data_IF_526706357442
#
_entry.id   IF_526706357442
#
_cell.length_a   1.000
_cell.length_b   1.000
_cell.length_c   1.000
_cell.angle_alpha   90.00
_cell.angle_beta   90.00
_cell.angle_gamma   90.00
#
_symmetry.space_group_name_H-M   'P 1'
#
loop_
_entity.id
_entity.type
_entity.pdbx_description
1 polymer ?
#
# COMPACT_ATOMS: atom_id res chain seq x y z
N UNK A 1 54.68 -55.07 27.79
CA UNK A 1 53.70 -54.97 28.31
C UNK A 1 53.63 -53.45 27.31
N UNK A 2 52.35 -53.40 26.70
CA UNK A 2 51.88 -51.84 25.77
C UNK A 2 50.55 -51.54 26.15
N UNK A 3 50.52 -50.59 26.98
CA UNK A 3 48.83 -49.70 27.65
C UNK A 3 48.49 -49.60 26.23
N UNK A 4 47.38 -49.91 26.15
CA UNK A 4 46.59 -49.42 25.31
C UNK A 4 45.51 -48.42 25.84
N UNK A 5 45.70 -47.26 25.47
CA UNK A 5 44.96 -45.78 25.69
C UNK A 5 43.94 -45.68 24.59
N UNK A 6 42.41 -45.78 25.17
CA UNK A 6 41.39 -45.40 24.30
C UNK A 6 40.74 -44.00 24.41
N UNK A 7 41.12 -43.43 23.61
CA UNK A 7 40.15 -41.81 23.43
C UNK A 7 38.93 -41.84 23.39
N UNK A 8 38.18 -41.72 23.82
CA UNK A 8 36.71 -41.45 23.89
C UNK A 8 35.90 -40.24 23.52
N UNK A 9 36.21 -40.22 22.13
CA UNK A 9 35.32 -38.95 21.15
C UNK A 9 34.18 -38.88 21.27
N UNK A 10 33.13 -37.92 21.96
CA UNK A 10 32.20 -37.61 22.65
C UNK A 10 31.64 -36.70 21.58
N UNK A 11 30.60 -37.16 20.59
CA UNK A 11 30.09 -36.30 20.04
C UNK A 11 28.67 -35.70 20.59
N UNK A 12 28.66 -34.08 20.25
CA UNK A 12 27.94 -33.72 20.59
C UNK A 12 27.25 -32.92 19.33
N UNK A 13 25.72 -34.16 19.50
CA UNK A 13 24.88 -33.42 18.39
C UNK A 13 24.30 -32.44 18.87
N UNK A 14 24.61 -31.04 18.39
CA UNK A 14 23.97 -29.73 18.26
C UNK A 14 22.38 -30.05 17.74
N UNK A 15 21.55 -29.93 18.48
CA UNK A 15 20.02 -29.69 18.03
C UNK A 15 19.66 -28.00 17.50
N UNK A 16 19.42 -27.80 16.38
CA UNK A 16 19.72 -26.97 16.21
C UNK A 16 17.71 -26.36 16.04
N UNK A 17 17.19 -26.01 17.36
CA UNK A 17 16.10 -25.43 17.64
C UNK A 17 15.23 -24.62 16.18
N UNK A 18 14.67 -24.88 15.56
CA UNK A 18 13.94 -24.34 14.39
C UNK A 18 12.78 -23.31 14.98
N UNK A 19 13.02 -22.16 14.39
CA UNK A 19 11.46 -21.59 15.63
C UNK A 19 10.42 -21.62 15.20
N UNK A 20 9.47 -22.15 15.82
CA UNK A 20 7.79 -22.33 15.90
C UNK A 20 7.72 -21.62 15.06
N UNK A 21 6.94 -21.40 14.17
CA UNK A 21 6.35 -21.03 12.94
C UNK A 21 4.98 -20.24 13.79
N UNK A 22 4.35 -19.38 14.10
CA UNK A 22 3.27 -19.39 14.33
C UNK A 22 2.22 -19.70 13.75
N UNK A 23 1.03 -20.38 14.61
CA UNK A 23 -0.13 -20.47 14.10
C UNK A 23 -1.05 -19.53 13.31
N UNK A 24 -1.63 -19.97 12.29
CA UNK A 24 -2.15 -18.31 12.08
C UNK A 24 -3.59 -18.51 13.39
N UNK A 25 -3.49 -16.86 13.52
CA UNK A 25 -4.80 -16.85 15.10
C UNK A 25 -5.87 -17.54 14.03
N UNK A 26 -6.99 -18.22 14.82
CA UNK A 26 -7.83 -19.08 14.85
C UNK A 26 -9.04 -17.68 14.45
N UNK A 27 -9.13 -17.35 13.20
CA UNK A 27 -10.32 -16.71 13.49
C UNK A 27 -11.49 -16.91 14.34
N UNK A 28 -11.94 -15.79 15.13
CA UNK A 28 -13.06 -16.01 15.89
C UNK A 28 -14.51 -16.02 15.07
N UNK A 29 -14.42 -16.36 14.27
CA UNK A 29 -15.56 -16.68 12.54
C UNK A 29 -15.84 -15.21 12.23
N UNK A 30 -14.90 -13.67 13.05
CA UNK A 30 -15.20 -12.35 12.61
C UNK A 30 -14.35 -12.28 10.60
N UNK A 31 -14.89 -11.66 10.22
CA UNK A 31 -14.23 -11.28 8.86
C UNK A 31 -14.38 -9.73 9.21
N UNK A 32 -12.43 -9.39 9.06
CA UNK A 32 -12.20 -8.20 8.89
C UNK A 32 -11.50 -7.50 7.85
N UNK A 33 -12.15 -6.42 7.46
CA UNK A 33 -11.42 -6.21 6.17
C UNK A 33 -11.24 -4.56 5.57
N UNK A 34 -9.49 -4.62 5.44
CA UNK A 34 -9.34 -3.27 5.47
C UNK A 34 -9.70 -2.80 3.91
N UNK A 35 -9.87 -1.15 3.76
CA UNK A 35 -9.88 -0.59 2.59
C UNK A 35 -9.01 0.38 2.42
N UNK A 36 -7.94 0.76 1.46
CA UNK A 36 -6.93 1.99 1.34
C UNK A 36 -7.86 2.60 -0.12
N UNK A 37 -8.29 3.91 0.12
CA UNK A 37 -8.64 4.40 -1.15
C UNK A 37 -8.34 5.48 -1.38
N UNK A 38 -7.07 5.65 -3.10
CA UNK A 38 -6.73 6.38 -3.56
C UNK A 38 -7.71 6.97 -4.94
N UNK A 39 -6.97 8.35 -5.12
CA UNK A 39 -8.35 9.16 -5.95
C UNK A 39 -7.25 9.13 -7.71
N UNK A 40 -6.40 9.00 -7.55
CA UNK A 40 -5.84 9.00 -9.51
C UNK A 40 -6.36 7.86 -9.79
N UNK A 41 -6.65 6.57 -9.52
CA UNK A 41 -6.72 5.51 -10.06
C UNK A 41 -8.73 5.10 -10.10
N UNK A 42 -9.09 6.27 -9.21
CA UNK A 42 -11.23 6.30 -9.99
C UNK A 42 -10.63 7.06 -11.19
N UNK A 43 -12.15 6.29 -11.47
CA UNK A 43 -13.02 6.34 -13.27
C UNK A 43 -12.93 7.77 -13.54
N UNK A 44 -12.44 8.42 -14.70
CA UNK A 44 -12.65 9.47 -15.23
C UNK A 44 -11.32 10.46 -14.93
N UNK A 45 -10.48 9.92 -13.53
CA UNK A 45 -9.67 11.28 -13.21
C UNK A 45 -8.57 10.63 -14.32
N UNK A 46 -7.96 11.72 -15.06
CA UNK A 46 -6.96 12.55 -15.52
C UNK A 46 -6.03 13.38 -15.50
N UNK A 47 -6.01 14.59 -14.48
CA UNK A 47 -5.56 15.85 -14.43
C UNK A 47 -5.85 16.14 -13.22
N UNK A 48 -5.19 17.18 -12.42
CA UNK A 48 -5.06 17.97 -10.89
C UNK A 48 -6.15 18.35 -10.91
N UNK A 49 -7.42 18.51 -11.73
CA UNK A 49 -8.31 19.13 -11.82
C UNK A 49 -9.24 18.50 -10.94
N UNK A 50 -9.19 17.17 -11.13
CA UNK A 50 -9.94 16.15 -10.48
C UNK A 50 -9.39 15.75 -8.53
N UNK A 51 -7.97 16.15 -8.95
CA UNK A 51 -7.00 15.70 -7.63
C UNK A 51 -7.08 16.57 -6.23
N UNK A 52 -7.51 17.74 -6.33
CA UNK A 52 -7.08 18.49 -4.97
C UNK A 52 -8.64 19.37 -5.00
N UNK A 53 -8.79 20.19 -3.82
CA UNK A 53 -9.50 21.19 -3.60
C UNK A 53 -9.54 22.41 -4.45
N UNK A 54 -8.22 23.10 -5.08
CA UNK A 54 -8.21 23.96 -6.19
C UNK A 54 -8.28 23.47 -7.48
N UNK A 55 -9.02 22.49 -7.51
CA UNK A 55 -9.19 21.66 -9.18
C UNK A 55 -10.93 21.94 -9.01
N UNK A 56 -11.21 22.30 -10.82
CA UNK A 56 -12.28 22.83 -10.89
C UNK A 56 -13.99 21.26 -10.96
N UNK A 57 -12.95 20.57 -10.79
CA UNK A 57 -14.15 19.35 -10.57
C UNK A 57 -13.81 18.52 -9.45
N UNK A 58 -13.07 18.83 -8.62
CA UNK A 58 -12.91 17.98 -7.17
C UNK A 58 -13.65 17.42 -6.59
N UNK A 59 -14.84 18.59 -6.04
CA UNK A 59 -16.06 18.31 -5.57
C UNK A 59 -16.60 17.22 -6.31
N UNK A 60 -17.13 16.93 -7.13
CA UNK A 60 -17.68 16.14 -8.21
C UNK A 60 -17.08 14.82 -8.34
N UNK A 61 -15.68 14.47 -8.23
CA UNK A 61 -14.87 13.16 -8.33
C UNK A 61 -14.43 13.17 -6.91
N UNK A 62 -14.57 13.55 -5.88
CA UNK A 62 -14.64 12.90 -4.63
C UNK A 62 -16.14 12.36 -4.31
N UNK A 63 -17.44 12.49 -4.95
CA UNK A 63 -18.68 11.45 -5.19
C UNK A 63 -18.12 10.76 -5.96
N UNK A 64 -17.46 10.46 -6.41
CA UNK A 64 -16.77 9.13 -7.45
C UNK A 64 -16.14 8.18 -6.61
N UNK A 65 -14.98 8.71 -6.14
CA UNK A 65 -14.57 8.22 -4.98
C UNK A 65 -14.89 7.47 -3.63
N UNK A 66 -15.94 8.23 -3.53
CA UNK A 66 -16.63 7.82 -2.47
C UNK A 66 -17.82 6.44 -2.68
N UNK A 67 -18.52 6.57 -3.56
CA UNK A 67 -19.41 5.97 -4.72
C UNK A 67 -18.22 4.09 -5.09
N UNK A 68 -17.07 4.49 -5.21
CA UNK A 68 -16.21 3.43 -5.68
C UNK A 68 -16.06 3.00 -4.26
N UNK A 69 -15.43 3.46 -3.54
CA UNK A 69 -15.19 2.88 -1.74
C UNK A 69 -16.38 2.24 -1.04
N UNK A 70 -17.41 2.86 -1.25
CA UNK A 70 -18.75 1.88 -0.88
C UNK A 70 -19.10 0.96 -1.56
N UNK A 71 -19.18 0.77 -2.63
CA UNK A 71 -19.03 -0.36 -3.75
C UNK A 71 -18.42 -1.74 -3.23
N UNK A 72 -16.75 -1.14 -2.89
CA UNK A 72 -16.12 -2.52 -2.09
C UNK A 72 -16.48 -2.88 -1.15
N UNK A 73 -16.94 -1.29 0.03
CA UNK A 73 -17.82 -1.62 1.66
C UNK A 73 -18.85 -2.30 1.66
N UNK A 74 -19.78 -2.19 0.16
CA UNK A 74 -20.96 -3.37 0.35
C UNK A 74 -21.02 -4.69 -0.19
N UNK A 75 -20.21 -4.74 -1.01
CA UNK A 75 -19.23 -6.12 -1.04
C UNK A 75 -18.93 -6.83 0.14
N UNK A 76 -17.86 -6.15 0.96
CA UNK A 76 -17.65 -6.61 2.71
C UNK A 76 -18.62 -6.95 3.32
N UNK A 77 -19.80 -6.29 3.69
CA UNK A 77 -20.70 -6.07 4.36
C UNK A 77 -21.55 -7.47 3.77
N UNK A 78 -22.08 -7.84 2.41
CA UNK A 78 -22.88 -8.46 2.29
C UNK A 78 -22.07 -9.76 2.02
N UNK A 79 -20.07 -9.90 2.05
CA UNK A 79 -19.39 -11.45 2.48
C UNK A 79 -19.52 -11.61 3.85
N UNK A 80 -20.63 -10.75 5.22
CA UNK A 80 -20.40 -11.21 6.30
C UNK A 80 -19.33 -10.34 7.11
N UNK A 81 -18.64 -9.47 6.77
CA UNK A 81 -17.46 -8.13 7.34
C UNK A 81 -18.22 -7.54 8.87
N UNK A 82 -17.33 -8.22 9.64
CA UNK A 82 -17.73 -7.48 10.87
C UNK A 82 -17.18 -6.25 11.24
N UNK A 83 -16.23 -6.01 10.81
CA UNK A 83 -15.20 -4.93 11.14
C UNK A 83 -14.54 -4.14 9.48
N UNK A 84 -14.72 -2.96 8.94
CA UNK A 84 -14.24 -2.60 8.21
C UNK A 84 -13.71 -1.58 7.83
N UNK A 85 -12.20 -1.29 7.84
CA UNK A 85 -11.54 0.02 8.03
C UNK A 85 -11.12 0.78 6.62
N UNK A 86 -11.89 1.78 6.94
CA UNK A 86 -11.66 2.58 5.22
C UNK A 86 -10.48 3.91 5.45
N UNK A 87 -9.30 3.53 4.52
CA UNK A 87 -8.41 4.88 4.71
C UNK A 87 -8.82 5.72 3.49
N UNK A 88 -8.79 6.78 3.86
CA UNK A 88 -8.58 8.14 2.53
C UNK A 88 -7.25 8.25 2.93
N UNK A 89 -6.57 7.59 1.66
CA UNK A 89 -4.85 7.55 1.39
C UNK A 89 -4.64 8.29 0.31
N UNK A 90 -5.66 9.63 -0.58
CA UNK A 90 -5.29 10.29 -1.56
C UNK A 90 -5.11 12.14 -1.08
N UNK A 91 -3.78 12.73 -1.40
CA UNK A 91 -3.51 13.85 -1.22
C UNK A 91 -3.21 14.56 0.19
N UNK A 92 -4.89 15.29 1.18
CA UNK A 92 -4.63 15.44 2.09
C UNK A 92 -5.54 14.75 2.91
N UNK A 93 -5.67 13.04 2.56
CA UNK A 93 -6.20 12.41 3.46
C UNK A 93 -8.12 12.51 3.82
N UNK A 94 -8.18 13.82 3.16
CA UNK A 94 -9.93 14.56 3.39
C UNK A 94 -10.84 14.50 2.51
N UNK A 95 -10.53 13.23 1.54
CA UNK A 95 -11.20 13.30 0.11
C UNK A 95 -12.79 12.81 0.22
N UNK A 96 -13.13 11.61 0.54
CA UNK A 96 -13.75 10.89 0.92
C UNK A 96 -15.02 11.28 1.53
N UNK A 97 -16.54 11.69 1.01
CA UNK A 97 -17.38 11.72 1.85
C UNK A 97 -18.00 11.19 2.69
N UNK A 98 -17.99 11.30 4.20
CA UNK A 98 -17.89 10.47 5.09
C UNK A 98 -19.21 10.23 5.79
N UNK A 99 -20.14 11.01 5.44
CA UNK A 99 -21.94 11.58 5.22
C UNK A 99 -22.30 9.83 4.18
N UNK A 100 -21.69 9.94 2.91
CA UNK A 100 -21.96 9.29 2.31
C UNK A 100 -21.41 7.51 2.37
N UNK A 101 -20.98 6.92 3.33
CA UNK A 101 -20.47 6.06 3.35
C UNK A 101 -21.20 4.95 4.53
N UNK A 102 -21.37 3.84 4.20
CA UNK A 102 -22.35 3.09 5.03
C UNK A 102 -21.88 3.45 6.53
N UNK A 103 -22.52 3.00 7.38
CA UNK A 103 -22.49 3.69 8.95
C UNK A 103 -21.77 2.15 9.61
N UNK A 104 -21.16 1.76 9.31
CA UNK A 104 -20.78 0.17 9.44
C UNK A 104 -19.28 0.53 9.38
N UNK A 105 -18.62 1.67 9.02
CA UNK A 105 -17.55 1.78 8.47
C UNK A 105 -16.55 2.47 9.65
N UNK A 106 -15.56 2.57 9.76
CA UNK A 106 -14.56 3.08 10.43
C UNK A 106 -13.39 3.89 9.74
N UNK A 107 -13.72 5.29 9.90
CA UNK A 107 -12.46 6.08 8.60
C UNK A 107 -11.52 6.42 9.22
N UNK A 108 -10.46 6.03 8.61
CA UNK A 108 -8.76 6.69 8.95
C UNK A 108 -8.76 8.24 8.11
N UNK A 109 -8.47 9.16 8.65
CA UNK A 109 -8.23 10.73 8.02
C UNK A 109 -7.13 11.49 7.95
N UNK A 110 -6.81 12.37 6.90
CA UNK A 110 -5.59 13.38 7.07
C UNK A 110 -4.42 12.64 7.98
N UNK A 111 -3.26 13.62 7.84
CA UNK A 111 -1.93 13.18 8.29
C UNK A 111 -1.08 14.04 8.80
N UNK A 112 0.15 13.30 9.76
CA UNK A 112 0.58 12.11 9.71
C UNK A 112 0.04 11.20 10.07
N UNK A 113 0.31 9.83 9.36
CA UNK A 113 0.21 8.74 10.32
C UNK A 113 1.44 7.69 9.82
N UNK A 114 1.70 6.68 10.91
CA UNK A 114 2.83 5.84 11.09
C UNK A 114 3.00 4.92 10.18
N UNK A 115 2.26 4.37 9.71
CA UNK A 115 2.02 3.49 8.88
C UNK A 115 1.38 4.51 7.41
N UNK A 116 1.14 5.36 7.05
CA UNK A 116 1.09 6.47 5.69
C UNK A 116 -0.87 5.80 5.27
N UNK A 117 -0.68 5.05 4.38
CA UNK A 117 -1.98 5.02 3.63
C UNK A 117 -2.65 3.58 4.01
N UNK A 118 -1.69 2.79 5.30
CA UNK A 118 -2.08 2.12 5.87
C UNK A 118 -2.90 1.62 6.89
N UNK A 119 -2.35 2.95 7.93
CA UNK A 119 -2.57 3.69 9.23
C UNK A 119 -3.73 2.53 9.62
N UNK A 120 -3.73 2.12 10.83
CA UNK A 120 -4.63 1.42 11.62
C UNK A 120 -4.87 -0.19 10.68
N UNK A 121 -4.03 -0.86 10.05
CA UNK A 121 -3.83 -2.15 9.97
C UNK A 121 -3.28 -3.08 11.20
N UNK A 122 -3.45 -4.23 11.27
CA UNK A 122 -3.13 -5.18 11.98
C UNK A 122 -3.27 -6.58 12.04
N UNK A 123 -2.43 -7.23 12.41
CA UNK A 123 -2.24 -8.68 12.07
C UNK A 123 -3.81 -9.57 12.30
N UNK A 124 -4.86 -8.38 12.83
CA UNK A 124 -6.22 -9.27 13.13
C UNK A 124 -7.24 -8.95 11.81
N UNK A 125 -6.66 -8.27 11.24
CA UNK A 125 -7.60 -8.22 9.52
C UNK A 125 -7.19 -9.66 8.84
N UNK A 126 -8.28 -9.89 7.69
CA UNK A 126 -8.48 -10.75 7.13
C UNK A 126 -7.96 -10.83 5.75
N UNK A 127 -8.26 -9.79 5.31
CA UNK A 127 -8.07 -8.79 3.57
C UNK A 127 -7.66 -7.54 3.72
N UNK A 128 -7.35 -7.19 1.97
CA UNK A 128 -7.04 -6.03 2.18
C UNK A 128 -7.20 -5.67 0.87
N UNK A 129 -7.73 -4.41 0.50
CA UNK A 129 -8.60 -4.24 -0.91
C UNK A 129 -8.02 -2.74 -0.78
N UNK A 130 -7.57 -2.29 -2.42
CA UNK A 130 -7.30 -0.81 -2.97
C UNK A 130 -7.80 -0.42 -4.05
N UNK A 131 -9.08 0.43 -3.71
CA UNK A 131 -9.52 1.13 -4.39
C UNK A 131 -8.76 2.66 -5.11
N UNK A 132 -9.26 2.37 -6.20
CA UNK A 132 -8.73 4.14 -6.57
C UNK A 132 -6.89 4.24 -6.98
N UNK A 133 -6.16 3.15 -7.09
CA UNK A 133 -4.81 3.40 -6.94
C UNK A 133 -4.34 3.25 -8.51
N UNK A 134 -3.15 3.54 -8.75
CA UNK A 134 -2.03 4.46 -9.96
C UNK A 134 -0.98 3.46 -9.99
N UNK A 135 -0.34 3.15 -11.21
CA UNK A 135 1.15 2.63 -11.72
C UNK A 135 1.67 3.60 -10.59
N UNK A 136 2.65 3.12 -10.32
CA UNK A 136 4.03 3.67 -9.72
C UNK A 136 4.86 4.64 -10.72
N UNK A 137 6.26 6.09 -10.11
CA UNK A 137 7.14 6.38 -10.58
C UNK A 137 7.87 5.99 -11.27
N UNK A 138 7.98 4.64 -11.98
CA UNK A 138 8.87 4.19 -12.55
C UNK A 138 8.27 3.37 -13.55
N UNK A 139 6.48 4.00 -13.83
CA UNK A 139 5.69 3.37 -14.99
C UNK A 139 5.58 4.44 -15.72
N UNK A 140 6.16 4.00 -17.16
CA UNK A 140 5.89 5.48 -18.13
C UNK A 140 4.01 5.34 -18.79
N UNK A 141 3.32 4.30 -18.64
CA UNK A 141 2.43 3.91 -19.34
C UNK A 141 0.76 3.94 -18.48
N UNK A 142 1.34 4.57 -17.23
CA UNK A 142 0.20 4.97 -16.24
C UNK A 142 -0.28 6.19 -16.14
N UNK A 143 -1.75 6.68 -15.87
CA UNK A 143 -2.43 7.80 -15.85
C UNK A 143 -1.85 8.24 -14.47
N UNK A 144 -1.43 9.38 -14.18
CA UNK A 144 -1.15 10.30 -12.84
C UNK A 144 -0.06 9.28 -12.23
N UNK A 145 0.82 8.53 -12.71
CA UNK A 145 1.71 7.63 -12.22
C UNK A 145 2.55 8.12 -11.48
N UNK A 146 2.99 7.65 -10.27
CA UNK A 146 3.71 8.42 -9.41
C UNK A 146 4.11 7.38 -7.22
N UNK A 147 4.57 7.75 -6.71
CA UNK A 147 4.99 6.92 -5.64
C UNK A 147 4.88 8.20 -4.41
N UNK A 148 4.14 8.09 -4.31
CA UNK A 148 3.46 9.35 -2.51
C UNK A 148 3.80 10.96 -2.64
N UNK A 149 4.72 11.44 -3.57
CA UNK A 149 4.86 12.41 -4.03
C UNK A 149 5.23 12.57 -5.75
N UNK A 150 4.09 12.76 -6.41
CA UNK A 150 4.52 13.15 -7.73
C UNK A 150 5.40 14.52 -8.21
N UNK A 151 5.35 15.34 -7.08
CA UNK A 151 6.39 16.48 -6.62
C UNK A 151 7.54 16.26 -6.27
N UNK A 152 7.82 15.89 -4.99
CA UNK A 152 9.05 15.57 -4.21
C UNK A 152 9.87 14.05 -5.23
N UNK A 153 9.71 12.95 -5.53
CA UNK A 153 10.04 11.75 -5.66
C UNK A 153 10.19 11.65 -7.18
N UNK A 154 11.69 10.93 -7.63
CA UNK A 154 11.86 10.42 -8.99
C UNK A 154 12.16 9.15 -8.67
N UNK A 155 12.15 8.60 -8.08
CA UNK A 155 12.37 6.68 -7.60
C UNK A 155 11.88 6.27 -6.17
N UNK A 156 11.53 5.85 -5.90
CA UNK A 156 11.50 4.54 -4.30
C UNK A 156 11.56 3.21 -4.74
N UNK A 157 12.49 2.51 -3.70
CA UNK A 157 12.89 1.32 -4.30
C UNK A 157 13.02 0.94 -2.46
N UNK A 158 12.08 -0.56 -2.49
CA UNK A 158 12.57 -1.47 -0.65
C UNK A 158 13.27 -2.94 -1.54
N UNK A 159 14.75 -2.54 -0.64
CA UNK A 159 15.60 -3.90 -1.38
C UNK A 159 15.77 -3.94 -2.76
N UNK A 160 15.98 -2.57 -3.04
CA UNK A 160 16.43 -2.63 -4.66
C UNK A 160 15.18 -2.67 -5.76
N UNK A 161 14.09 -3.34 -4.73
CA UNK A 161 12.65 -3.46 -6.41
C UNK A 161 12.32 -2.39 -6.05
N UNK A 162 11.70 -1.58 -7.67
CA UNK A 162 11.02 -0.49 -7.43
C UNK A 162 9.60 -0.47 -6.98
N UNK A 163 8.93 0.11 -6.34
CA UNK A 163 7.32 0.25 -5.67
C UNK A 163 6.49 1.53 -6.12
N UNK A 164 5.12 0.75 -6.03
CA UNK A 164 3.95 1.82 -6.51
C UNK A 164 3.57 2.01 -5.30
N UNK A 165 2.57 2.32 -4.67
CA UNK A 165 2.22 2.55 -3.47
C UNK A 165 1.44 1.20 -3.05
N UNK A 166 0.69 0.86 -4.48
CA UNK A 166 0.10 -0.73 -4.09
C UNK A 166 1.28 -1.65 -4.13
N UNK A 167 2.33 -1.60 -4.39
CA UNK A 167 3.23 -2.58 -3.78
C UNK A 167 3.46 -2.42 -2.77
N UNK A 168 4.20 -1.44 -2.17
CA UNK A 168 4.87 -1.10 -0.85
C UNK A 168 3.48 -1.05 0.10
N UNK A 169 2.27 -0.50 -0.07
CA UNK A 169 1.09 -0.88 0.78
C UNK A 169 1.01 -2.04 0.79
N UNK A 170 1.09 -2.83 -0.04
CA UNK A 170 1.11 -4.31 0.03
C UNK A 170 1.86 -5.09 0.62
N UNK A 171 3.63 -4.68 0.87
CA UNK A 171 4.77 -5.19 1.90
C UNK A 171 3.88 -4.47 3.29
N UNK A 172 3.48 -3.43 3.64
CA UNK A 172 3.02 -3.23 4.69
C UNK A 172 1.91 -4.55 5.67
N UNK A 173 0.80 -4.39 4.54
CA UNK A 173 -0.07 -5.72 4.80
C UNK A 173 0.60 -6.69 4.92
N UNK A 174 1.15 -7.21 4.49
CA UNK A 174 2.09 -8.37 4.17
C UNK A 174 3.30 -8.34 5.86
N UNK A 175 3.25 -7.74 6.17
CA UNK A 175 4.97 -7.66 7.15
C UNK A 175 3.30 -7.85 8.53
N UNK A 176 2.09 -7.44 8.43
CA UNK A 176 1.58 -8.00 9.50
C UNK A 176 0.17 -9.34 9.03
N UNK A 177 1.45 -9.74 8.42
CA UNK A 177 0.33 -10.91 7.60
C UNK A 177 -1.04 -11.42 6.88
N UNK A 178 -1.18 -9.73 6.33
CA UNK A 178 -2.52 -9.80 5.96
C UNK A 178 -2.49 -9.45 4.15
N UNK A 179 -3.20 -10.30 3.73
CA UNK A 179 -3.17 -10.60 1.96
C UNK A 179 -3.90 -9.28 1.30
N UNK A 180 -3.39 -8.82 0.29
CA UNK A 180 -4.33 -8.29 -0.14
C UNK A 180 -4.98 -8.79 -1.52
N UNK A 181 -5.93 -8.68 -1.69
CA UNK A 181 -7.19 -9.72 -2.30
C UNK A 181 -7.69 -8.81 -3.53
N UNK A 182 -7.41 -7.53 -3.87
CA UNK A 182 -8.44 -6.50 -4.85
C UNK A 182 -7.37 -5.07 -5.00
N UNK A 183 -7.34 -4.62 -5.90
CA UNK A 183 -6.98 -3.50 -6.88
C UNK A 183 -8.33 -3.01 -7.55
N UNK A 184 -8.46 -1.79 -7.94
CA UNK A 184 -9.06 -0.75 -8.99
C UNK A 184 -7.99 0.13 -9.52
N UNK A 185 -7.85 0.34 -10.37
CA UNK A 185 -7.56 1.80 -11.09
C UNK A 185 -7.39 1.27 -12.51
N UNK A 186 -6.19 1.95 -13.10
CA UNK A 186 -5.35 2.34 -14.53
C UNK A 186 -5.40 0.57 -14.90
N UNK A 187 -5.43 0.16 -16.48
CA UNK A 187 -4.29 -0.65 -16.70
C UNK A 187 -3.23 -0.96 -16.30
N UNK A 188 -2.27 -0.09 -16.21
CA UNK A 188 -1.01 0.52 -15.79
C UNK A 188 -0.75 -0.18 -14.51
N UNK A 189 -1.65 0.43 -13.34
CA UNK A 189 -1.55 -0.27 -12.43
C UNK A 189 -1.99 -1.98 -11.79
N UNK A 190 -2.93 -2.07 -12.57
CA UNK A 190 -3.62 -3.52 -12.42
C UNK A 190 -2.06 -4.38 -13.30
N UNK A 191 -1.75 -4.27 -14.30
CA UNK A 191 -0.75 -5.43 -15.01
C UNK A 191 0.77 -5.00 -13.83
N UNK A 192 1.33 -3.93 -13.29
CA UNK A 192 2.47 -3.77 -12.27
C UNK A 192 1.67 -4.56 -11.05
N UNK A 193 0.62 -4.47 -10.68
CA UNK A 193 0.46 -5.38 -9.31
C UNK A 193 0.43 -6.62 -9.21
N UNK A 194 -0.41 -6.68 -10.85
CA UNK A 194 -0.45 -8.11 -10.56
C UNK A 194 1.17 -9.08 -11.02
N UNK A 195 2.14 -8.43 -11.47
CA UNK A 195 3.19 -9.30 -11.96
C UNK A 195 3.65 -9.45 -10.37
N UNK A 196 3.64 -8.32 -9.05
CA UNK A 196 4.22 -8.96 -8.15
C UNK A 196 3.08 -9.88 -6.61
N UNK A 197 1.79 -9.67 -7.13
CA UNK A 197 0.64 -10.45 -6.41
C UNK A 197 -0.22 -11.16 -7.60
N UNK A 198 0.11 -12.37 -7.86
CA UNK A 198 -0.19 -13.31 -9.08
C UNK A 198 -1.31 -13.48 -8.39
N UNK A 199 -2.90 -13.29 -9.22
CA UNK A 199 -3.78 -13.53 -9.19
C UNK A 199 -4.62 -12.96 -8.26
N UNK A 200 -4.35 -11.38 -7.71
CA UNK A 200 -5.06 -10.66 -7.42
C UNK A 200 -6.46 -10.19 -8.33
N UNK A 201 -7.26 -10.22 -7.21
CA UNK A 201 -8.32 -9.70 -8.49
C UNK A 201 -8.30 -8.02 -8.44
N UNK A 202 -8.76 -7.86 -9.65
CA UNK A 202 -8.59 -6.75 -10.30
C UNK A 202 -9.50 -6.21 -10.91
N UNK A 203 -9.86 -4.85 -11.40
CA UNK A 203 -11.10 -4.07 -11.76
C UNK A 203 -10.37 -2.63 -12.62
N UNK A 204 -10.08 -2.79 -13.82
CA UNK A 204 -9.89 -1.93 -14.61
C UNK A 204 -10.61 -1.25 -14.89
N UNK A 205 -11.44 0.16 -14.63
CA UNK A 205 -11.93 0.90 -14.69
C UNK A 205 -11.27 2.53 -15.90
N UNK A 206 -10.28 2.19 -16.09
CA UNK A 206 -9.73 3.12 -17.15
C UNK A 206 -8.48 2.57 -17.92
N UNK A 207 -8.06 3.05 -18.92
CA UNK A 207 -7.10 2.43 -20.16
C UNK A 207 -6.04 3.77 -20.09
N UNK A 208 -5.47 3.66 -20.00
CA UNK A 208 -4.08 4.87 -19.86
C UNK A 208 -3.73 4.94 -21.92
N UNK A 209 -4.07 6.35 -21.85
CA UNK A 209 -3.61 6.84 -23.45
C UNK A 209 -2.16 7.98 -23.20
N UNK A 210 -1.87 8.08 -22.23
CA UNK A 210 -0.97 8.96 -21.39
C UNK A 210 -1.09 9.54 -19.80
N UNK A 211 0.06 10.27 -19.30
CA UNK A 211 -0.27 10.92 -18.09
C UNK A 211 -1.52 12.03 -17.86
N UNK A 212 -1.86 12.19 -18.85
CA UNK A 212 -2.86 13.42 -18.64
C UNK A 212 -4.25 12.29 -19.36
N UNK A 213 -4.66 11.40 -19.61
CA UNK A 213 -5.45 11.18 -20.61
C UNK A 213 -5.91 9.80 -20.52
N UNK A 214 -6.88 9.03 -20.98
CA UNK A 214 -7.69 7.76 -20.54
C UNK A 214 -8.47 7.43 -21.42
N UNK A 215 -9.06 6.41 -22.09
CA UNK A 215 -10.42 5.60 -21.93
C UNK A 215 -11.17 5.39 -20.46
N UNK A 216 -11.96 6.06 -20.37
CA UNK A 216 -12.80 5.42 -19.21
C UNK A 216 -13.91 4.81 -19.01
N UNK A 217 -14.53 4.43 -17.99
CA UNK A 217 -15.42 3.62 -17.87
C UNK A 217 -16.34 5.29 -17.57
N UNK A 218 -17.59 4.75 -17.54
CA UNK A 218 -18.39 5.60 -17.00
C UNK A 218 -18.28 4.93 -15.01
N UNK A 219 -18.97 6.12 -14.05
CA UNK A 219 -18.80 5.91 -12.83
C UNK A 219 -19.51 4.83 -12.36
N UNK A 220 -20.64 5.00 -12.72
CA UNK A 220 -21.67 3.71 -12.22
C UNK A 220 -21.20 2.28 -12.83
N UNK A 221 -20.42 2.14 -14.31
CA UNK A 221 -20.25 1.35 -14.69
C UNK A 221 -19.29 0.46 -14.18
N UNK A 222 -18.49 1.75 -13.30
CA UNK A 222 -17.16 1.67 -12.80
C UNK A 222 -17.28 0.82 -11.09
N UNK A 223 -18.17 1.15 -10.40
CA UNK A 223 -18.67 0.85 -9.17
C UNK A 223 -19.43 -0.42 -9.28
N UNK A 224 -20.22 -0.78 -10.45
CA UNK A 224 -20.83 -2.21 -10.78
C UNK A 224 -19.47 -3.40 -10.56
N UNK A 225 -18.77 -2.85 -11.80
CA UNK A 225 -17.48 -3.57 -11.50
C UNK A 225 -16.43 -3.66 -10.30
N UNK A 226 -16.63 -3.24 -9.67
CA UNK A 226 -15.50 -3.10 -8.54
C UNK A 226 -16.13 -3.43 -7.31
N UNK A 227 -17.56 -3.45 -7.20
CA UNK A 227 -18.61 -4.47 -6.15
C UNK A 227 -18.37 -5.39 -6.25
N UNK A 228 -18.26 -6.23 -7.59
CA UNK A 228 -18.06 -7.65 -8.48
C UNK A 228 -17.18 -8.11 -8.25
N UNK A 229 -15.58 -7.62 -8.44
CA UNK A 229 -14.76 -8.02 -7.97
C UNK A 229 -14.16 -8.09 -6.56
N UNK A 230 -14.69 -7.40 -5.56
CA UNK A 230 -14.59 -7.40 -4.21
C UNK A 230 -15.52 -8.40 -3.82
N UNK A 231 -16.58 -8.80 -4.62
CA UNK A 231 -17.26 -9.76 -3.51
C UNK A 231 -16.53 -11.16 -4.54
N UNK A 232 -15.73 -11.37 -5.76
CA UNK A 232 -15.14 -12.53 -6.10
C UNK A 232 -13.78 -12.76 -5.10
N UNK A 233 -13.09 -11.60 -4.85
CA UNK A 233 -12.33 -11.84 -3.76
C UNK A 233 -12.45 -11.74 -2.70
N UNK A 234 -13.63 -11.92 -2.17
CA UNK A 234 -13.79 -12.30 -0.76
C UNK A 234 -13.86 -13.80 -0.77
N UNK A 235 -15.41 -13.97 -1.86
CA UNK A 235 -15.57 -15.41 -2.03
C UNK A 235 -13.96 -16.55 -1.91
N UNK A 236 -12.89 -15.96 -2.68
CA UNK A 236 -12.01 -16.74 -2.75
C UNK A 236 -10.63 -16.28 -1.85
N UNK A 237 -10.65 -15.31 -0.74
CA UNK A 237 -9.94 -14.70 0.23
C UNK A 237 -8.63 -16.01 1.01
N UNK A 238 -8.93 -16.73 0.83
CA UNK A 238 -7.99 -18.48 1.00
C UNK A 238 -7.01 -18.36 -0.06
N UNK A 239 -7.12 -17.83 -1.00
CA UNK A 239 -6.06 -17.95 -2.07
C UNK A 239 -5.03 -17.15 -2.12
N UNK A 240 -5.30 -16.30 -1.50
CA UNK A 240 -4.71 -14.87 -1.86
C UNK A 240 -3.07 -15.24 -0.66
N UNK A 241 -1.64 -14.54 -0.65
CA UNK A 241 -0.87 -14.50 0.17
C UNK A 241 -0.29 -12.99 0.06
N UNK A 242 -0.25 -13.12 1.49
CA UNK A 242 0.52 -11.95 1.85
C UNK A 242 2.43 -11.40 1.09
N UNK A 243 2.19 -10.29 0.86
CA UNK A 243 3.60 -10.40 0.29
C UNK A 243 4.20 -9.78 1.21
N UNK A 244 5.75 -10.10 1.27
CA UNK A 244 6.79 -9.97 2.28
C UNK A 244 8.04 -9.67 1.49
N UNK A 245 8.31 -8.92 2.60
CA UNK A 245 10.38 -8.56 2.11
C UNK A 245 11.03 -8.68 2.85
N UNK A 246 12.10 -9.27 2.77
CA UNK A 246 12.89 -9.75 3.59
C UNK A 246 13.49 -8.55 4.47
N UNK A 247 14.03 -8.80 5.90
CA UNK A 247 14.22 -7.76 7.09
C UNK A 247 15.57 -7.75 7.02
N UNK A 248 16.11 -6.78 7.50
CA UNK A 248 16.06 -5.89 6.98
C UNK A 248 15.93 -5.09 5.95
N UNK A 249 14.92 -4.31 6.02
CA UNK A 249 14.27 -3.20 4.87
C UNK A 249 15.16 -2.28 4.69
N UNK A 250 15.63 -1.77 3.11
CA UNK A 250 16.58 -0.57 2.97
C UNK A 250 15.51 -0.38 1.97
N UNK A 251 15.38 0.92 1.76
CA UNK A 251 15.09 2.19 1.29
C UNK A 251 15.77 2.65 0.85
N UNK A 252 15.65 3.18 -0.41
CA UNK A 252 16.54 3.81 -1.60
C UNK A 252 15.69 4.52 -2.07
N UNK A 253 15.85 6.08 -1.88
CA UNK A 253 14.89 7.23 -2.13
C UNK A 253 15.61 8.05 -3.09
N UNK A 254 15.31 8.34 -4.33
CA UNK A 254 15.54 9.77 -5.17
C UNK A 254 14.66 11.16 -4.84
N UNK A 255 15.10 11.89 -4.90
CA UNK A 255 14.07 12.92 -5.28
C UNK A 255 14.41 13.83 -6.35
N UNK A 256 13.34 14.57 -6.60
CA UNK A 256 13.38 15.88 -7.88
C UNK A 256 14.72 16.35 -7.65
N UNK A 257 14.71 17.18 -6.20
CA UNK A 257 15.46 18.53 -6.05
C UNK A 257 16.77 18.05 -5.50
N UNK A 258 17.69 19.03 -5.18
CA UNK A 258 19.06 18.48 -4.61
C UNK A 258 19.14 18.44 -3.07
N UNK A 259 18.41 19.52 -2.41
CA UNK A 259 18.48 20.23 -1.36
C UNK A 259 17.93 18.91 -0.57
N UNK A 260 17.26 18.06 -0.41
CA UNK A 260 16.76 16.64 0.28
C UNK A 260 17.56 16.17 1.09
N UNK A 261 18.35 15.33 -0.25
CA UNK A 261 19.54 14.30 -0.07
C UNK A 261 20.68 15.00 0.54
N UNK A 262 20.87 16.24 0.48
CA UNK A 262 21.81 17.42 1.44
C UNK A 262 21.57 17.02 2.80
N UNK A 263 20.30 17.94 3.43
CA UNK A 263 19.70 17.74 4.69
C UNK A 263 19.39 16.51 5.62
N UNK A 264 18.81 15.45 4.57
CA UNK A 264 18.72 14.23 5.30
C UNK A 264 20.02 13.23 5.59
N UNK A 265 20.86 13.79 4.51
CA UNK A 265 22.24 13.38 4.93
C UNK A 265 22.73 13.67 6.33
N UNK A 266 22.80 14.86 7.07
CA UNK A 266 22.95 14.85 8.37
C UNK A 266 22.51 13.98 9.42
N UNK A 267 21.52 13.52 9.38
CA UNK A 267 20.90 12.63 10.11
C UNK A 267 22.02 11.35 9.91
N UNK A 268 22.49 10.71 11.15
CA UNK A 268 23.26 9.46 10.98
C UNK A 268 22.41 8.18 10.70
N UNK A 269 21.64 8.16 10.38
CA UNK A 269 20.50 6.95 9.94
C UNK A 269 20.43 6.97 8.36
N UNK A 270 20.87 8.43 7.81
CA UNK A 270 21.18 8.23 6.52
C UNK A 270 22.11 8.18 5.75
N UNK A 271 22.04 7.22 5.02
CA UNK A 271 23.14 7.40 4.10
C UNK A 271 23.14 8.83 2.35
N UNK A 272 24.02 9.25 2.57
CA UNK A 272 23.50 10.08 0.93
C UNK A 272 24.54 9.28 -0.25
N UNK A 273 23.79 8.61 -0.99
CA UNK A 273 24.25 7.68 -2.27
C UNK A 273 24.53 8.29 -3.66
N UNK A 274 23.84 9.48 -3.80
CA UNK A 274 24.27 10.68 -4.58
C UNK A 274 23.90 11.96 -4.57
N UNK A 275 24.18 12.75 -5.66
CA UNK A 275 23.44 14.08 -5.55
C UNK A 275 22.27 14.32 -4.80
N UNK A 276 20.89 13.61 -5.17
CA UNK A 276 19.56 13.34 -5.20
C UNK A 276 19.27 12.44 -4.78
N UNK A 277 20.02 11.19 -4.22
CA UNK A 277 19.49 10.46 -3.56
C UNK A 277 20.14 9.97 -1.81
N UNK A 278 18.93 9.49 -1.34
CA UNK A 278 19.50 8.76 -0.23
C UNK A 278 19.46 7.37 0.14
N UNK A 279 19.97 6.40 1.26
CA UNK A 279 19.54 5.34 1.61
C UNK A 279 19.29 5.29 3.44
N UNK A 280 18.22 4.52 3.34
CA UNK A 280 17.70 4.28 4.82
C UNK A 280 17.50 3.07 5.17
N UNK A 281 17.97 2.06 5.82
CA UNK A 281 18.18 1.05 6.08
C UNK A 281 17.09 0.54 7.90
N UNK A 282 15.96 0.58 7.73
CA UNK A 282 14.98 0.00 8.57
C UNK A 282 15.40 -1.82 8.80
N UNK A 283 14.85 -1.47 10.22
CA UNK A 283 14.65 -3.26 11.02
C UNK A 283 13.63 -3.82 10.73
N UNK A 284 12.29 -2.82 9.65
CA UNK A 284 10.80 -3.70 9.88
C UNK A 284 10.63 -2.31 8.46
N UNK A 285 9.74 -2.64 7.93
CA UNK A 285 8.62 -1.93 7.59
C UNK A 285 7.96 -1.00 7.80
N UNK A 286 7.55 -0.74 9.36
CA UNK A 286 6.99 -0.18 9.97
C UNK A 286 7.76 1.03 10.54
N UNK A 287 9.19 0.91 10.42
CA UNK A 287 9.97 1.75 10.63
C UNK A 287 10.47 2.53 9.66
N UNK A 288 10.36 1.92 8.38
CA UNK A 288 10.91 2.37 7.14
C UNK A 288 9.36 2.97 6.95
N UNK A 289 8.18 2.95 7.04
CA UNK A 289 7.15 3.73 6.70
C UNK A 289 7.08 5.11 7.70
N UNK A 290 7.57 4.92 8.88
CA UNK A 290 7.58 6.08 10.12
C UNK A 290 8.87 6.86 9.87
N UNK A 291 10.13 6.40 8.69
CA UNK A 291 10.56 7.29 8.41
C UNK A 291 10.78 8.25 6.67
N UNK A 292 9.40 7.54 5.97
CA UNK A 292 9.07 7.74 4.58
C UNK A 292 8.35 8.90 4.77
N UNK A 293 6.89 8.71 6.22
CA UNK A 293 6.43 9.72 6.80
C UNK A 293 7.06 11.00 7.11
N UNK A 294 8.28 10.48 7.93
CA UNK A 294 8.82 12.15 8.44
C UNK A 294 9.50 13.00 7.40
N UNK A 295 10.40 11.90 6.14
CA UNK A 295 10.44 12.90 4.82
C UNK A 295 9.49 13.70 4.11
N UNK A 296 8.18 13.14 4.34
CA UNK A 296 7.28 13.41 3.13
C UNK A 296 6.39 14.48 4.52
N UNK A 297 6.15 14.50 5.49
CA UNK A 297 5.56 15.38 6.17
C UNK A 297 6.27 17.14 7.14
N UNK A 298 7.62 16.33 7.34
CA UNK A 298 8.48 17.14 7.64
C UNK A 298 8.33 18.21 7.39
N UNK A 299 8.25 19.64 7.68
CA UNK A 299 7.72 20.73 7.44
C UNK A 299 8.70 21.95 8.71
N UNK A 300 9.34 23.07 8.12
CA UNK A 300 10.30 23.79 9.11
C UNK A 300 9.36 24.11 10.09
N UNK A 301 7.96 24.90 9.50
CA UNK A 301 7.08 26.00 10.46
C UNK A 301 5.63 24.82 10.68
N UNK A 302 6.07 23.80 11.51
CA UNK A 302 5.44 22.96 12.16
C UNK A 302 4.12 23.95 12.85
N UNK A 303 2.87 23.91 12.11
CA UNK A 303 2.24 25.07 13.13
C UNK A 303 0.66 23.98 13.21
N UNK A 304 -0.26 24.37 14.35
CA UNK A 304 -1.71 23.21 14.58
C UNK A 304 -2.25 24.47 13.52
#
# INVERSE_FOLDING_TARGET
MKTLSWVLVLNVALIAATPAQAAPAATDGRLKVYISVDMEGVAGVVSGDQLGPEGFEYERFRAFMTAEASAAVQAALEAGATEIVVSDSHGNGQNLLIDQLPKEVTVVRSWPRPLGMMEGIDASFDAVAFIGYHAGTHNSQGVRAHTISSARFADLRLNGIPMSEATMNAAIAGHFNVPVIMLSGDDAVVAETSATLPGIESAVVKWALGFHSARTLTPAKSVELIHQKMASALARRGDFKPYKLATPVRLDLRFKAYRPSEILSYLRIVERTDSHSIRFVGKDLVEVSRFLEFVTNYESDLQP
#
